data_IF_534329433919
#
_entry.id   IF_534329433919
#
_cell.length_a   1.000
_cell.length_b   1.000
_cell.length_c   1.000
_cell.angle_alpha   90.00
_cell.angle_beta   90.00
_cell.angle_gamma   90.00
#
_symmetry.space_group_name_H-M   'P 1'
#
loop_
_entity.id
_entity.type
_entity.pdbx_description
1 polymer ?
#
# COMPACT_ATOMS: atom_id res chain seq x y z
N UNK A 1 6.89 11.89 -21.19
CA UNK A 1 5.63 11.25 -19.92
C UNK A 1 5.01 11.93 -19.83
N UNK A 2 3.23 11.55 -19.71
CA UNK A 2 2.54 12.45 -19.58
C UNK A 2 2.33 12.59 -17.89
N UNK A 3 1.88 14.07 -17.30
CA UNK A 3 1.99 13.88 -16.19
C UNK A 3 0.78 14.52 -15.81
N UNK A 4 -0.31 14.63 -14.69
CA UNK A 4 -1.15 15.11 -14.62
C UNK A 4 -1.47 15.49 -12.78
N UNK A 5 -1.57 16.53 -12.23
CA UNK A 5 -2.05 16.75 -10.84
C UNK A 5 -3.67 17.06 -10.94
N UNK A 6 -4.56 16.00 -10.50
CA UNK A 6 -5.36 16.08 -9.88
C UNK A 6 -5.88 16.64 -8.35
N UNK A 7 -6.62 17.38 -8.55
CA UNK A 7 -7.26 17.89 -7.05
C UNK A 7 -8.44 17.40 -6.75
N UNK A 8 -9.41 16.58 -6.02
CA UNK A 8 -10.65 16.87 -5.61
C UNK A 8 -11.02 16.66 -4.36
N UNK A 9 -12.00 17.58 -3.63
CA UNK A 9 -12.72 17.81 -2.74
C UNK A 9 -12.86 15.79 -1.77
N UNK A 10 -12.17 15.53 -0.47
CA UNK A 10 -12.64 14.54 -0.29
C UNK A 10 -14.11 14.63 0.79
N UNK A 11 -15.13 14.26 0.61
CA UNK A 11 -16.15 13.84 1.44
C UNK A 11 -15.72 13.49 3.21
N UNK A 12 -14.72 11.88 2.38
CA UNK A 12 -14.60 11.28 4.06
C UNK A 12 -13.72 12.30 4.49
N UNK A 13 -12.77 12.69 3.91
CA UNK A 13 -11.50 13.57 5.01
C UNK A 13 -11.45 14.91 4.97
N UNK A 14 -12.97 15.80 4.24
CA UNK A 14 -12.87 16.87 4.72
C UNK A 14 -12.43 17.96 4.25
N UNK A 15 -11.37 17.94 3.24
CA UNK A 15 -10.50 18.22 2.59
C UNK A 15 -9.74 18.09 1.43
N UNK A 16 -8.93 19.27 0.70
CA UNK A 16 -9.00 18.81 -0.59
C UNK A 16 -7.71 17.72 -0.59
N UNK A 17 -7.91 16.82 -1.64
CA UNK A 17 -6.99 15.57 -1.83
C UNK A 17 -5.97 15.86 -3.22
N UNK A 18 -5.12 15.49 -3.41
CA UNK A 18 -4.08 15.28 -4.70
C UNK A 18 -3.90 13.84 -4.80
N UNK A 19 -3.93 13.42 -6.26
CA UNK A 19 -3.28 12.64 -6.66
C UNK A 19 -2.66 12.96 -8.03
N UNK A 20 -1.16 12.62 -8.02
CA UNK A 20 -0.60 12.66 -9.21
C UNK A 20 -0.45 11.31 -10.53
N UNK A 21 -0.75 11.56 -11.53
CA UNK A 21 -1.11 10.57 -12.52
C UNK A 21 0.30 10.84 -13.82
N UNK A 22 0.83 9.52 -13.60
CA UNK A 22 1.90 9.43 -14.89
C UNK A 22 1.64 8.12 -15.59
N UNK A 23 1.83 8.75 -17.07
CA UNK A 23 1.36 7.96 -17.95
C UNK A 23 -0.26 8.34 -18.49
N UNK A 24 -0.41 7.48 -19.61
CA UNK A 24 -1.82 7.54 -20.05
C UNK A 24 -2.40 5.86 -20.64
N UNK A 25 -1.98 5.30 -19.94
CA UNK A 25 -2.55 3.56 -20.53
C UNK A 25 -1.67 2.67 -19.32
N UNK A 26 -2.18 1.56 -20.03
CA UNK A 26 -1.47 0.24 -19.06
C UNK A 26 -2.20 0.14 -17.79
N UNK A 27 -1.96 -1.08 -16.90
CA UNK A 27 -2.68 -1.77 -16.26
C UNK A 27 -2.48 0.10 -15.00
N UNK A 28 -3.49 0.12 -14.13
CA UNK A 28 -3.49 1.66 -13.15
C UNK A 28 -2.70 1.17 -12.33
N UNK A 29 -1.74 1.95 -11.60
CA UNK A 29 -1.06 1.27 -10.20
C UNK A 29 -1.82 2.22 -9.24
N UNK A 30 -2.23 2.00 -7.93
CA UNK A 30 -3.00 2.46 -6.99
C UNK A 30 -1.15 3.06 -6.36
N UNK A 31 -0.47 3.82 -5.79
CA UNK A 31 1.27 4.38 -5.82
C UNK A 31 0.70 5.33 -3.91
N UNK A 32 1.41 4.39 -3.10
CA UNK A 32 1.06 5.18 -1.63
C UNK A 32 2.51 5.57 -1.23
N UNK A 33 3.05 6.99 -0.70
CA UNK A 33 3.86 7.31 -0.41
C UNK A 33 4.62 7.10 1.05
N UNK A 34 5.89 7.44 0.91
CA UNK A 34 6.38 6.69 2.29
C UNK A 34 5.68 8.01 3.16
N UNK A 35 6.12 7.12 4.68
CA UNK A 35 5.82 8.25 5.52
C UNK A 35 5.15 9.82 5.40
N UNK A 36 4.56 10.43 6.11
CA UNK A 36 4.30 11.79 6.03
C UNK A 36 4.01 12.47 4.51
N UNK A 37 4.14 11.70 3.33
CA UNK A 37 4.61 12.21 2.24
C UNK A 37 3.44 12.44 1.32
N UNK A 38 3.74 13.21 0.21
CA UNK A 38 2.46 13.72 -0.61
C UNK A 38 2.44 12.94 -2.12
N UNK A 39 1.52 13.05 -3.09
CA UNK A 39 1.63 12.62 -4.12
C UNK A 39 2.72 12.82 -5.14
N UNK A 40 3.70 13.46 -4.81
CA UNK A 40 4.91 13.93 -5.70
C UNK A 40 5.61 13.33 -5.03
N UNK A 41 5.55 12.23 -4.08
CA UNK A 41 6.73 11.98 -3.34
C UNK A 41 7.66 10.56 -4.06
N UNK A 42 7.23 10.03 -5.32
CA UNK A 42 7.70 8.75 -5.87
C UNK A 42 8.47 10.13 -6.88
N UNK A 43 8.07 10.85 -7.36
CA UNK A 43 8.99 11.76 -8.96
C UNK A 43 9.78 12.28 -7.87
N UNK A 44 9.71 13.11 -6.85
CA UNK A 44 10.94 13.95 -6.28
C UNK A 44 11.54 12.59 -5.59
N UNK A 45 11.73 11.53 -5.24
CA UNK A 45 13.05 10.57 -5.10
C UNK A 45 13.42 10.23 -6.42
N UNK A 46 12.93 10.29 -7.68
CA UNK A 46 13.36 9.26 -8.80
C UNK A 46 12.81 8.34 -8.87
N UNK A 47 11.81 7.85 -8.04
CA UNK A 47 11.29 6.19 -8.94
C UNK A 47 10.12 6.06 -10.34
N UNK A 48 9.78 7.22 -10.29
CA UNK A 48 9.14 7.42 -11.54
C UNK A 48 10.04 7.12 -13.21
N UNK A 49 11.17 7.68 -12.68
CA UNK A 49 12.24 7.81 -13.90
C UNK A 49 12.92 6.59 -13.93
N UNK A 50 12.92 5.56 -12.83
CA UNK A 50 13.38 4.26 -13.02
C UNK A 50 12.40 3.65 -13.27
N UNK A 51 11.11 3.97 -13.35
CA UNK A 51 10.11 2.91 -13.91
C UNK A 51 9.60 3.44 -15.08
N UNK A 52 10.56 4.70 -15.57
CA UNK A 52 9.97 5.17 -17.10
C UNK A 52 9.57 4.31 -18.31
N UNK A 53 10.83 3.05 -18.22
CA UNK A 53 10.24 2.65 -19.54
C UNK A 53 8.55 1.98 -19.44
N UNK A 54 8.23 1.52 -18.14
CA UNK A 54 6.99 0.69 -18.14
C UNK A 54 5.97 1.64 -18.19
N UNK A 55 5.89 2.77 -17.79
CA UNK A 55 4.85 3.77 -17.94
C UNK A 55 4.86 4.22 -19.58
N UNK A 56 5.93 4.79 -20.53
CA UNK A 56 6.09 5.06 -21.55
C UNK A 56 5.65 4.09 -22.46
N UNK A 57 5.80 2.98 -22.10
CA UNK A 57 5.55 2.07 -22.70
C UNK A 57 4.30 1.16 -22.85
N UNK A 58 3.62 2.29 -22.19
CA UNK A 58 1.73 1.90 -21.78
C UNK A 58 1.69 0.67 -20.74
N UNK A 59 2.79 -0.27 -20.07
CA UNK A 59 2.65 -1.79 -19.02
C UNK A 59 1.72 -0.74 -18.00
N UNK A 60 1.98 0.50 -17.77
CA UNK A 60 1.38 0.60 -16.18
C UNK A 60 0.98 2.34 -16.61
N UNK A 61 0.21 2.69 -15.41
CA UNK A 61 0.05 4.52 -14.92
C UNK A 61 0.11 4.12 -13.55
N UNK A 62 0.91 5.09 -13.28
CA UNK A 62 0.87 5.27 -11.89
C UNK A 62 -0.60 6.32 -11.36
N UNK A 63 -1.11 6.08 -10.42
CA UNK A 63 -1.70 6.94 -9.76
C UNK A 63 -1.79 7.70 -8.28
N UNK A 64 -0.60 8.25 -7.82
CA UNK A 64 0.28 8.28 -6.47
C UNK A 64 -0.90 9.25 -5.67
N UNK A 65 -1.28 8.63 -4.32
CA UNK A 65 -2.59 9.96 -3.84
C UNK A 65 -1.71 10.43 -2.95
N UNK A 66 -1.88 11.66 -1.99
CA UNK A 66 -1.49 12.58 -0.87
C UNK A 66 -2.17 11.44 0.47
N UNK A 67 -1.42 11.31 1.41
CA UNK A 67 -1.38 10.86 2.47
C UNK A 67 -1.99 11.55 4.10
N UNK A 68 -2.61 10.76 4.66
CA UNK A 68 -3.22 11.56 6.17
C UNK A 68 -1.41 11.27 7.31
N UNK A 69 -0.80 10.87 7.41
CA UNK A 69 -0.40 9.97 7.84
C UNK A 69 0.48 10.95 9.27
N UNK A 70 -0.02 12.08 8.88
CA UNK A 70 0.42 12.98 10.10
C UNK A 70 -0.50 12.96 10.78
N UNK A 71 -1.49 12.70 10.49
CA UNK A 71 -3.47 12.68 10.91
C UNK A 71 -3.53 11.49 12.33
N UNK A 72 -2.66 10.42 11.72
CA UNK A 72 -3.11 8.88 11.75
C UNK A 72 -1.81 8.55 12.22
N UNK A 73 -1.24 7.33 11.49
CA UNK A 73 0.00 6.22 11.82
C UNK A 73 0.96 7.07 12.51
N UNK A 74 1.62 8.46 12.40
CA UNK A 74 2.88 8.61 12.79
C UNK A 74 2.51 9.91 13.63
N UNK A 75 1.19 10.64 13.62
CA UNK A 75 0.64 11.21 14.73
C UNK A 75 1.00 10.65 16.21
N UNK A 76 1.93 10.26 16.74
CA UNK A 76 2.43 9.76 17.92
C UNK A 76 1.69 10.32 19.40
N UNK A 77 1.67 11.73 19.27
CA UNK A 77 1.05 12.44 20.58
C UNK A 77 -0.54 12.83 20.22
N UNK A 78 -0.88 12.11 19.25
CA UNK A 78 -2.62 12.01 18.86
C UNK A 78 -3.63 11.82 20.02
N UNK A 79 -4.80 11.78 20.10
CA UNK A 79 -5.50 11.24 20.71
C UNK A 79 -5.87 9.23 19.50
N UNK A 80 -5.78 8.50 19.96
CA UNK A 80 -5.54 7.42 19.42
C UNK A 80 -7.13 6.83 19.13
N UNK A 81 -7.94 7.46 19.66
CA UNK A 81 -9.27 7.31 18.85
C UNK A 81 -9.47 7.74 17.31
N UNK A 82 -9.07 9.19 17.57
CA UNK A 82 -9.28 9.88 16.90
C UNK A 82 -8.30 9.73 15.40
N UNK A 83 -6.92 9.39 15.71
CA UNK A 83 -5.97 8.26 14.55
C UNK A 83 -6.56 7.28 14.27
N UNK A 84 -7.32 6.47 14.83
CA UNK A 84 -7.63 5.29 14.29
C UNK A 84 -9.10 5.87 13.48
N UNK A 85 -9.78 6.13 13.53
CA UNK A 85 -10.96 7.06 13.09
C UNK A 85 -10.12 7.53 11.38
N UNK A 86 -9.32 8.83 12.09
CA UNK A 86 -8.75 9.40 10.36
C UNK A 86 -7.95 8.33 9.37
N UNK A 87 -7.20 7.44 9.95
CA UNK A 87 -6.87 6.38 9.13
C UNK A 87 -8.12 5.66 8.80
N UNK A 88 -9.28 5.29 9.24
CA UNK A 88 -10.52 4.89 8.75
C UNK A 88 -11.18 5.60 7.64
N UNK A 89 -11.06 6.83 7.70
CA UNK A 89 -11.68 7.98 6.66
C UNK A 89 -10.81 7.62 5.49
N UNK A 90 -9.60 7.69 5.79
CA UNK A 90 -8.53 7.78 4.68
C UNK A 90 -8.58 6.62 3.70
N UNK A 91 -9.27 5.00 4.32
CA UNK A 91 -9.52 3.99 3.59
C UNK A 91 -10.67 4.26 2.96
N UNK A 92 -11.35 4.86 3.10
CA UNK A 92 -12.85 5.13 2.46
C UNK A 92 -12.45 6.54 1.25
N UNK A 93 -11.77 7.19 1.80
CA UNK A 93 -11.69 8.16 0.48
C UNK A 93 -10.52 7.43 -0.65
N UNK A 94 -9.85 6.45 -0.04
CA UNK A 94 -9.19 5.28 -1.10
C UNK A 94 -10.30 4.57 -1.93
N UNK A 95 -11.16 4.19 -0.99
CA UNK A 95 -12.05 2.85 -2.03
C UNK A 95 -13.28 3.39 -2.73
N UNK A 96 -13.99 4.63 -1.67
CA UNK A 96 -14.85 5.45 -2.15
C UNK A 96 -15.02 6.42 -3.37
N UNK A 97 -13.75 7.30 -2.99
CA UNK A 97 -13.44 8.57 -3.69
C UNK A 97 -12.59 8.63 -5.00
N UNK A 98 -11.23 7.92 -4.58
CA UNK A 98 -9.79 8.02 -5.08
C UNK A 98 -10.10 6.27 -6.05
N UNK A 99 -10.68 5.53 -5.70
CA UNK A 99 -10.54 4.61 -6.82
C UNK A 99 -11.55 4.72 -7.66
N UNK A 100 -12.81 5.18 -8.11
CA UNK A 100 -13.39 5.37 -8.64
C UNK A 100 -13.19 7.20 -9.40
N UNK A 101 -12.38 7.82 -9.08
CA UNK A 101 -12.30 8.59 -10.12
C UNK A 101 -10.64 7.67 -11.10
N UNK A 102 -9.96 7.08 -10.64
CA UNK A 102 -8.81 6.25 -11.46
C UNK A 102 -9.41 5.14 -12.18
N UNK A 103 -10.71 4.66 -11.99
CA UNK A 103 -11.70 4.09 -12.90
C UNK A 103 -12.45 4.74 -14.12
N UNK A 104 -12.62 6.56 -13.85
CA UNK A 104 -12.97 6.50 -14.31
C UNK A 104 -11.92 7.39 -16.43
N UNK A 105 -10.97 7.32 -15.15
CA UNK A 105 -9.53 7.37 -16.43
C UNK A 105 -9.30 6.00 -17.20
N UNK A 106 -8.89 5.04 -16.15
CA UNK A 106 -8.56 3.87 -16.56
C UNK A 106 -9.40 2.53 -16.01
N UNK A 107 -10.49 1.88 -17.18
CA UNK A 107 -11.36 1.21 -16.79
C UNK A 107 -10.95 -0.24 -16.61
N UNK A 108 -9.59 -0.77 -16.10
CA UNK A 108 -8.85 -1.73 -16.06
C UNK A 108 -8.81 -1.55 -14.39
N UNK A 109 -9.08 -3.23 -14.04
CA UNK A 109 -8.23 -3.40 -12.23
C UNK A 109 -7.43 -3.24 -12.63
N UNK A 110 -7.14 -2.10 -11.24
CA UNK A 110 -6.25 -1.73 -10.87
C UNK A 110 -5.08 -2.47 -9.63
N UNK A 111 -3.85 -2.53 -9.95
CA UNK A 111 -2.63 -3.23 -8.78
C UNK A 111 -3.07 -2.23 -7.93
N UNK A 112 -2.23 -2.25 -6.50
CA UNK A 112 -2.08 -1.18 -5.53
C UNK A 112 -0.34 -1.41 -4.94
N UNK A 113 0.39 -0.65 -4.73
CA UNK A 113 1.62 -0.65 -4.47
C UNK A 113 2.04 0.62 -3.13
N UNK A 114 2.53 0.41 -2.39
CA UNK A 114 3.23 1.36 -1.70
C UNK A 114 4.78 1.13 -0.73
N UNK A 115 5.36 2.05 -0.57
CA UNK A 115 7.10 2.03 -0.05
C UNK A 115 6.86 2.54 1.82
N UNK A 116 7.17 1.99 2.30
CA UNK A 116 7.43 2.10 3.92
C UNK A 116 6.09 2.05 4.16
N UNK A 117 5.73 3.10 4.71
CA UNK A 117 4.63 3.27 5.41
C UNK A 117 2.99 3.43 4.20
N UNK A 118 3.42 3.61 3.31
CA UNK A 118 2.37 3.08 2.03
C UNK A 118 2.60 1.50 1.95
N UNK A 119 3.45 1.06 2.16
CA UNK A 119 3.46 -0.19 1.76
C UNK A 119 2.35 -0.66 3.20
N UNK A 120 2.21 -0.24 4.19
CA UNK A 120 1.18 -0.78 5.33
C UNK A 120 -0.42 -0.42 4.66
N UNK A 121 0.04 0.74 4.38
CA UNK A 121 -1.59 1.03 3.51
C UNK A 121 -2.15 0.52 2.19
N UNK A 122 -1.42 0.11 1.36
CA UNK A 122 -1.23 -0.77 0.49
C UNK A 122 -1.82 -2.39 0.62
N UNK A 123 -1.29 -2.74 2.15
CA UNK A 123 -1.38 -4.01 2.47
C UNK A 123 -3.32 -3.44 2.59
N UNK A 124 -3.02 -2.74 3.96
CA UNK A 124 -4.73 -2.55 4.55
C UNK A 124 -5.65 -2.42 3.91
N UNK A 125 -5.37 -2.02 2.51
CA UNK A 125 -6.47 -2.04 1.32
C UNK A 125 -6.63 -2.67 0.57
N UNK A 126 -5.62 -3.69 0.12
CA UNK A 126 -6.03 -4.71 -0.37
C UNK A 126 -6.51 -5.61 0.45
N UNK A 127 -6.26 -6.25 1.76
CA UNK A 127 -6.62 -6.83 2.25
C UNK A 127 -7.87 -7.18 2.75
N UNK A 128 -8.27 -6.00 3.01
CA UNK A 128 -9.67 -5.67 3.11
C UNK A 128 -10.65 -5.52 2.05
N UNK A 129 -9.88 -5.20 0.90
CA UNK A 129 -11.20 -4.91 -0.03
C UNK A 129 -10.29 -6.03 -1.12
N UNK A 130 -10.01 -7.02 -1.49
CA UNK A 130 -9.03 -8.05 -2.77
C UNK A 130 -9.66 -8.02 -4.03
N UNK A 131 -11.55 -7.52 -3.53
CA UNK A 131 -12.03 -7.87 -4.94
C UNK A 131 -12.33 -6.24 -6.07
N UNK A 132 -11.56 -5.04 -5.08
CA UNK A 132 -10.91 -3.99 -5.30
C UNK A 132 -9.97 -4.19 -6.77
N UNK A 133 -8.86 -5.11 -6.52
CA UNK A 133 -7.65 -4.91 -6.99
C UNK A 133 -7.38 -6.53 -7.46
N UNK A 134 -6.35 -6.02 -8.85
CA UNK A 134 -5.85 -7.13 -9.36
C UNK A 134 -4.84 -8.04 -8.62
N UNK A 135 -3.92 -7.20 -8.12
CA UNK A 135 -3.31 -7.64 -6.83
C UNK A 135 -2.33 -6.12 -6.33
N UNK A 136 -1.50 -6.64 -5.68
CA UNK A 136 -0.42 -5.71 -4.52
C UNK A 136 0.91 -6.44 -4.54
N UNK A 137 1.80 -4.94 -4.52
CA UNK A 137 3.32 -4.88 -4.11
C UNK A 137 3.41 -4.01 -3.09
N UNK A 138 3.89 -4.50 -1.78
CA UNK A 138 4.29 -3.67 -0.76
C UNK A 138 5.91 -3.92 -0.14
N UNK A 139 6.43 -2.80 0.11
CA UNK A 139 7.80 -2.85 -0.35
C UNK A 139 8.26 -2.43 1.22
N UNK A 140 9.03 -2.88 2.15
CA UNK A 140 9.52 -2.23 3.60
C UNK A 140 8.33 -2.26 4.59
N UNK A 141 7.52 -3.12 4.75
CA UNK A 141 6.07 -2.14 5.61
C UNK A 141 6.19 -2.65 6.66
N UNK A 142 5.84 -1.54 7.74
CA UNK A 142 5.70 -2.27 9.42
C UNK A 142 4.45 -2.53 9.41
N UNK A 143 3.74 -3.98 9.67
CA UNK A 143 2.49 -4.49 9.45
C UNK A 143 2.29 -5.10 11.08
N UNK A 144 2.15 -3.83 12.11
CA UNK A 144 1.78 -3.61 13.46
C UNK A 144 1.44 -2.46 13.87
N UNK A 145 -0.24 -2.76 14.29
CA UNK A 145 -0.69 -1.49 14.82
C UNK A 145 0.04 -0.84 16.10
N UNK A 146 0.40 -2.08 17.18
CA UNK A 146 1.02 -1.63 18.06
C UNK A 146 1.87 -0.67 17.94
N UNK A 147 3.26 -1.25 17.16
CA UNK A 147 4.19 -0.37 16.56
C UNK A 147 3.79 1.19 16.81
N UNK A 148 2.60 1.63 16.58
CA UNK A 148 2.24 2.78 15.47
C UNK A 148 1.06 3.61 16.72
N UNK A 149 0.38 2.80 17.87
CA UNK A 149 -0.30 2.78 18.77
C UNK A 149 -0.67 2.73 20.41
N UNK A 150 1.30 1.73 20.40
CA UNK A 150 1.76 2.07 21.73
C UNK A 150 0.69 0.83 22.55
N UNK A 151 0.31 -0.04 21.57
CA UNK A 151 -0.96 -1.04 22.39
C UNK A 151 -2.34 -0.62 22.32
N UNK A 152 -2.85 0.41 21.65
CA UNK A 152 -3.89 0.93 21.88
C UNK A 152 -4.99 -0.16 21.04
N UNK A 153 -5.74 -0.42 20.65
CA UNK A 153 -7.01 -1.19 19.76
C UNK A 153 -8.07 -1.09 20.06
N UNK A 154 -8.97 -0.35 19.03
CA UNK A 154 -10.44 -0.01 19.20
C UNK A 154 -11.29 -1.00 17.82
N UNK A 155 -12.65 -1.12 17.58
CA UNK A 155 -13.06 -1.99 16.21
C UNK A 155 -12.68 -1.41 15.21
N UNK A 156 -12.35 0.08 15.19
CA UNK A 156 -12.34 0.86 13.82
C UNK A 156 -10.80 0.47 13.09
N UNK A 157 -9.26 0.69 14.60
CA UNK A 157 -8.03 0.36 14.05
C UNK A 157 -8.18 -1.44 13.52
N UNK A 158 -8.61 -2.02 14.86
CA UNK A 158 -8.60 -3.55 14.23
C UNK A 158 -9.06 -3.75 13.24
N UNK A 159 -10.12 -3.08 12.07
CA UNK A 159 -9.90 -3.41 10.70
C UNK A 159 -9.41 -2.53 10.32
N UNK A 160 -8.23 -1.71 10.49
CA UNK A 160 -7.02 -1.63 9.87
C UNK A 160 -5.81 -2.03 10.07
N UNK A 161 -6.47 -3.41 10.78
CA UNK A 161 -4.92 -4.33 11.42
C UNK A 161 -5.10 -5.50 10.86
N UNK A 162 -4.29 -5.93 9.50
CA UNK A 162 -4.43 -7.20 8.63
C UNK A 162 -3.45 -8.21 9.92
N UNK A 163 -2.66 -8.15 10.87
CA UNK A 163 -2.08 -8.35 11.42
C UNK A 163 -3.48 -8.74 13.15
N UNK A 164 -4.37 -8.34 12.81
CA UNK A 164 -5.04 -8.45 14.04
C UNK A 164 -6.48 -9.44 12.99
N UNK A 165 -7.03 -8.62 12.33
CA UNK A 165 -8.01 -9.72 11.92
C UNK A 165 -7.60 -11.12 10.70
N UNK A 166 -6.79 -10.93 10.66
CA UNK A 166 -6.59 -11.86 9.80
C UNK A 166 -6.88 -13.35 10.28
N UNK A 167 -5.62 -13.52 11.76
CA UNK A 167 -6.06 -14.57 12.49
C UNK A 167 -7.20 -14.89 12.66
N UNK A 168 -8.46 -13.63 13.40
CA UNK A 168 -9.66 -14.27 13.31
C UNK A 168 -10.51 -14.75 11.88
N UNK A 169 -10.17 -14.25 10.90
CA UNK A 169 -10.96 -14.56 9.59
C UNK A 169 -11.37 -15.95 9.21
N UNK A 170 -12.55 -16.54 9.40
CA UNK A 170 -12.72 -17.95 9.20
C UNK A 170 -12.32 -18.96 7.74
N UNK A 171 -11.81 -19.91 8.20
CA UNK A 171 -11.00 -20.72 7.35
C UNK A 171 -11.65 -20.64 5.96
N UNK A 172 -13.09 -20.83 6.03
CA UNK A 172 -14.04 -20.70 4.58
C UNK A 172 -14.66 -19.07 4.19
N UNK A 173 -13.84 -18.11 4.78
CA UNK A 173 -14.54 -16.89 4.36
C UNK A 173 -14.07 -16.40 2.87
N UNK A 174 -14.53 -16.14 2.15
CA UNK A 174 -14.75 -16.07 0.39
C UNK A 174 -13.59 -14.86 0.37
N UNK A 175 -12.64 -14.45 1.03
CA UNK A 175 -12.00 -13.74 0.55
C UNK A 175 -10.34 -14.37 0.23
N UNK A 176 -10.21 -15.81 1.17
CA UNK A 176 -9.39 -16.72 1.22
C UNK A 176 -9.22 -17.12 -0.69
N UNK A 177 -9.92 -17.93 -1.32
CA UNK A 177 -9.92 -18.39 -2.41
C UNK A 177 -9.81 -16.77 -3.38
N UNK A 178 -10.48 -15.61 -2.74
CA UNK A 178 -9.81 -14.94 -3.66
C UNK A 178 -8.77 -13.95 -3.38
N UNK A 179 -7.88 -14.25 -2.49
CA UNK A 179 -6.32 -13.92 -2.09
C UNK A 179 -5.59 -14.86 -3.17
N UNK A 180 -6.42 -16.00 -3.00
CA UNK A 180 -5.17 -17.32 -3.90
C UNK A 180 -5.46 -16.76 -5.43
N UNK A 181 -6.52 -16.32 -6.01
CA UNK A 181 -6.42 -16.06 -7.00
C UNK A 181 -5.76 -14.58 -7.90
N UNK A 182 -5.21 -13.86 -6.80
CA UNK A 182 -4.55 -12.40 -6.79
C UNK A 182 -2.88 -12.81 -6.80
N UNK A 183 -1.87 -12.17 -7.48
CA UNK A 183 -0.58 -11.76 -7.29
C UNK A 183 -0.51 -10.60 -6.10
N UNK A 184 0.21 -11.08 -4.99
CA UNK A 184 0.06 -10.00 -4.03
C UNK A 184 1.57 -9.94 -2.89
N UNK A 185 2.36 -9.16 -3.50
CA UNK A 185 4.13 -9.85 -2.68
C UNK A 185 4.03 -8.43 -1.98
N UNK A 186 4.90 -8.98 -1.11
CA UNK A 186 5.42 -8.14 0.18
C UNK A 186 7.01 -8.26 -0.28
N UNK A 187 7.87 -7.56 -0.13
CA UNK A 187 9.07 -7.88 -0.09
C UNK A 187 9.70 -6.40 1.22
N UNK A 188 11.06 -6.95 1.73
CA UNK A 188 11.61 -6.46 2.61
C UNK A 188 13.26 -7.12 2.45
N UNK A 189 14.29 -5.72 3.34
CA UNK A 189 15.43 -6.41 3.22
C UNK A 189 15.59 -6.38 4.48
N UNK A 190 16.68 -6.89 5.06
CA UNK A 190 17.50 -7.15 6.16
C UNK A 190 18.28 -6.88 6.47
N UNK A 191 18.88 -5.22 6.36
CA UNK A 191 19.73 -4.55 6.40
C UNK A 191 19.16 -3.13 7.24
N UNK A 192 20.12 -2.26 7.51
CA UNK A 192 19.81 -0.97 8.04
C UNK A 192 18.04 -0.58 8.05
N UNK A 193 17.35 -0.44 9.47
CA UNK A 193 16.35 0.46 9.47
C UNK A 193 15.12 -0.89 8.92
N UNK A 194 15.50 -2.02 8.71
CA UNK A 194 14.33 -3.12 8.00
C UNK A 194 14.13 -3.82 9.34
N UNK A 195 14.59 -3.55 10.58
CA UNK A 195 14.47 -4.83 11.79
C UNK A 195 13.27 -5.08 12.16
N UNK A 196 12.49 -4.28 11.73
CA UNK A 196 10.42 -3.92 12.47
C UNK A 196 9.81 -4.64 10.90
N UNK A 197 10.38 -4.09 9.77
CA UNK A 197 9.85 -4.64 8.54
C UNK A 197 9.50 -6.29 8.65
N UNK A 198 11.25 -6.99 9.01
CA UNK A 198 10.98 -8.05 8.60
C UNK A 198 10.55 -8.73 10.39
N UNK A 199 10.83 -8.20 11.27
CA UNK A 199 9.78 -8.81 12.50
C UNK A 199 8.37 -9.11 12.13
N UNK A 200 7.57 -7.54 11.45
CA UNK A 200 6.19 -7.62 11.07
C UNK A 200 5.70 -8.77 9.85
N UNK A 201 6.47 -8.77 8.78
CA UNK A 201 6.45 -9.19 7.59
C UNK A 201 6.24 -10.75 8.22
N UNK A 202 7.61 -11.38 9.02
CA UNK A 202 6.78 -12.52 9.32
C UNK A 202 6.27 -13.34 10.10
N UNK A 203 5.76 -12.03 10.59
CA UNK A 203 3.98 -12.82 11.66
C UNK A 203 3.01 -12.64 10.85
N UNK A 204 2.87 -11.81 9.62
CA UNK A 204 2.09 -11.99 8.44
C UNK A 204 2.48 -13.31 7.41
N UNK A 205 3.18 -13.79 7.54
CA UNK A 205 3.54 -14.97 6.56
C UNK A 205 3.32 -15.98 7.20
N UNK A 206 3.76 -16.12 8.60
CA UNK A 206 2.85 -16.72 9.22
C UNK A 206 1.17 -17.16 9.50
N UNK A 207 1.08 -16.20 9.55
CA UNK A 207 -0.62 -16.01 9.41
C UNK A 207 -1.28 -16.28 8.37
N UNK A 208 -0.84 -15.96 7.09
CA UNK A 208 -0.74 -16.71 5.77
C UNK A 208 -1.22 -18.15 5.52
N UNK A 209 0.53 -18.73 5.78
CA UNK A 209 0.64 -20.12 5.82
C UNK A 209 -0.59 -20.59 6.84
N UNK A 210 -1.11 -20.13 8.07
CA UNK A 210 -1.95 -20.80 8.81
C UNK A 210 -3.06 -20.96 7.89
N UNK A 211 -3.94 -19.72 7.47
CA UNK A 211 -4.89 -19.31 6.92
C UNK A 211 -5.06 -20.28 5.31
N UNK A 212 -3.77 -20.75 4.98
CA UNK A 212 -4.01 -21.40 3.10
C UNK A 212 -3.97 -19.57 2.55
N UNK A 213 -3.32 -18.83 2.85
CA UNK A 213 -3.59 -17.75 2.13
C UNK A 213 -2.05 -17.56 1.07
N UNK A 214 -2.01 -17.61 0.02
CA UNK A 214 -0.52 -18.08 -1.16
C UNK A 214 -0.27 -16.32 -1.09
N UNK A 215 0.56 -15.90 -0.23
CA UNK A 215 1.25 -14.55 0.05
C UNK A 215 2.56 -15.16 -0.78
N UNK A 216 3.41 -14.57 -1.59
CA UNK A 216 4.67 -14.13 -1.65
C UNK A 216 5.56 -12.83 -1.45
N UNK A 217 5.92 -13.69 -0.15
CA UNK A 217 6.65 -12.74 1.08
C UNK A 217 8.25 -13.03 0.51
N UNK A 218 8.82 -12.07 0.37
CA UNK A 218 10.10 -11.97 0.06
C UNK A 218 11.29 -11.28 0.95
N UNK A 219 12.22 -11.92 0.91
CA UNK A 219 13.31 -11.57 2.31
C UNK A 219 14.34 -11.21 1.38
N UNK A 220 15.09 -10.10 0.95
CA UNK A 220 15.93 -9.69 0.32
C UNK A 220 17.04 -9.58 1.26
N UNK A 221 18.69 -9.48 0.92
CA UNK A 221 19.76 -9.84 1.86
C UNK A 221 20.35 -8.57 2.97
N UNK A 222 21.01 -8.83 3.46
CA UNK A 222 21.48 -7.85 5.04
C UNK A 222 22.26 -6.67 4.58
N UNK A 223 22.34 -6.64 3.11
CA UNK A 223 23.22 -5.33 2.60
C UNK A 223 21.79 -4.72 2.13
N UNK A 224 20.88 -5.35 2.10
CA UNK A 224 19.34 -4.38 1.75
C UNK A 224 18.94 -3.77 2.74
N UNK A 225 18.97 -2.07 2.40
CA UNK A 225 18.25 -1.33 3.58
C UNK A 225 17.30 -0.60 3.60
N UNK A 226 16.61 0.07 4.48
CA UNK A 226 15.12 0.52 4.16
C UNK A 226 15.10 2.17 3.04
N UNK A 227 15.97 1.74 1.85
CA UNK A 227 16.29 3.37 1.41
C UNK A 227 16.12 3.39 -0.22
N UNK A 228 15.70 4.34 -0.65
CA UNK A 228 15.15 4.43 -2.16
C UNK A 228 15.57 3.61 -3.21
N UNK A 229 17.23 3.81 -3.11
CA UNK A 229 18.35 2.48 -3.86
C UNK A 229 17.85 1.09 -3.96
N UNK A 230 17.57 1.05 -2.88
CA UNK A 230 16.74 -0.77 -2.94
C UNK A 230 15.13 -0.34 -3.48
N UNK A 231 14.63 -0.10 -3.17
CA UNK A 231 13.17 0.20 -3.79
C UNK A 231 13.25 0.11 -5.24
N UNK A 232 13.87 1.28 -5.76
CA UNK A 232 14.06 1.38 -7.07
C UNK A 232 14.33 0.00 -7.36
N UNK A 233 15.10 -1.15 -7.18
CA UNK A 233 15.58 -2.14 -7.80
C UNK A 233 14.52 -3.20 -7.53
N UNK A 234 13.99 -3.08 -6.22
CA UNK A 234 12.63 -3.85 -5.80
C UNK A 234 11.58 -3.85 -6.91
N UNK A 235 11.26 -2.20 -7.14
CA UNK A 235 10.01 -2.10 -7.43
C UNK A 235 10.48 -2.80 -9.11
N UNK A 236 11.47 -2.29 -9.85
CA UNK A 236 11.60 -3.14 -10.92
C UNK A 236 11.81 -4.32 -10.88
N UNK A 237 12.28 -5.17 -10.14
CA UNK A 237 11.95 -6.69 -10.17
C UNK A 237 10.57 -6.90 -9.99
N UNK A 238 9.39 -6.36 -9.48
CA UNK A 238 8.72 -6.98 -8.93
C UNK A 238 7.11 -6.58 -9.84
N UNK A 239 7.34 -5.13 -10.41
CA UNK A 239 6.49 -4.86 -11.12
C UNK A 239 6.13 -5.21 -12.29
N UNK A 240 6.75 -6.49 -13.19
CA UNK A 240 6.67 -7.32 -14.34
C UNK A 240 5.10 -8.19 -14.00
N UNK A 241 5.68 -8.72 -12.42
CA UNK A 241 5.08 -9.75 -11.82
C UNK A 241 3.73 -9.27 -11.39
N UNK A 242 3.48 -8.37 -11.23
CA UNK A 242 2.26 -7.63 -10.76
C UNK A 242 1.28 -7.35 -11.87
N UNK A 243 2.33 -6.59 -12.95
CA UNK A 243 1.36 -6.58 -13.92
C UNK A 243 1.18 -7.12 -15.16
N UNK A 244 1.54 -9.04 -15.26
CA UNK A 244 1.18 -9.58 -15.55
C UNK A 244 -0.16 -10.18 -15.36
#
# INVERSE_FOLDING_TARGET
>A
MVKEKLTQYSASLGKDMNIMVYGHGGVPVLGFPTQDSMCQNYEDFGLIDHIGDFIENRLAQFFVVDTVDAESWSCKNGDPVWRAARQEQYFRYITDEALPLIRSRNDRLPAVTGLSMGADHAAITFLRRPDLFRGMLALSGVYDADYFFDGFMNDVLYENSPERFLPNMPVNHPYIPLYNQKKFIFCVGQGAWEEDGVRTLRNLDGIFREKGIHAWCDYWGFDVNHDWPWWFKQMRYFLPHLLA
#
